data_IF_138349062270
#
_entry.id   IF_138349062270
#
_cell.length_a   1.000
_cell.length_b   1.000
_cell.length_c   1.000
_cell.angle_alpha   90.00
_cell.angle_beta   90.00
_cell.angle_gamma   90.00
#
_symmetry.space_group_name_H-M   'P 1'
#
loop_
_entity.id
_entity.type
_entity.pdbx_description
1 polymer ?
#
# COMPACT_ATOMS: atom_id res chain seq x y z
N UNK A 1 -17.56 -3.44 16.97
CA UNK A 1 -17.66 -4.03 15.72
C UNK A 1 -18.07 -2.63 14.80
N UNK A 2 -16.93 -1.86 13.77
CA UNK A 2 -17.55 -1.68 12.72
C UNK A 2 -18.32 -2.33 12.20
N UNK A 3 -20.24 -1.97 11.47
CA UNK A 3 -20.55 -2.57 10.84
C UNK A 3 -20.02 -2.78 8.66
N UNK A 4 -19.23 -3.78 8.73
CA UNK A 4 -18.80 -4.32 7.22
C UNK A 4 -20.32 -3.60 6.34
N UNK A 5 -20.05 -2.71 5.41
CA UNK A 5 -21.60 -2.43 4.39
C UNK A 5 -21.00 -3.52 3.63
N UNK A 6 -22.36 -4.23 3.49
CA UNK A 6 -22.34 -5.54 2.64
C UNK A 6 -23.76 -5.39 1.85
N UNK A 7 -23.80 -5.45 0.64
CA UNK A 7 -24.77 -5.24 -0.44
C UNK A 7 -25.40 -6.52 -1.35
N UNK A 8 -26.12 -6.72 -1.49
CA UNK A 8 -26.76 -7.98 -2.42
C UNK A 8 -27.06 -7.30 -3.31
N UNK A 9 -26.44 -8.04 -4.49
CA UNK A 9 -26.69 -7.52 -5.64
C UNK A 9 -26.57 -8.83 -6.46
N UNK A 10 -27.53 -9.13 -7.46
CA UNK A 10 -28.14 -10.04 -8.64
C UNK A 10 -26.89 -9.61 -9.56
N UNK A 11 -26.34 -11.18 -9.62
CA UNK A 11 -25.05 -11.58 -11.06
C UNK A 11 -26.29 -10.88 -11.99
N UNK A 12 -26.17 -10.28 -13.28
CA UNK A 12 -26.23 -10.39 -14.03
C UNK A 12 -26.01 -10.71 -15.81
N UNK A 13 -26.23 -10.42 -16.63
CA UNK A 13 -26.08 -11.41 -17.58
C UNK A 13 -24.10 -11.37 -17.97
N UNK A 14 -23.18 -12.29 -18.24
CA UNK A 14 -22.30 -12.61 -19.05
C UNK A 14 -21.30 -12.32 -17.37
N UNK A 15 -21.91 -13.06 -16.26
CA UNK A 15 -21.14 -12.90 -14.81
C UNK A 15 -21.18 -11.29 -14.16
N UNK A 16 -21.92 -10.36 -15.09
CA UNK A 16 -21.54 -9.30 -14.24
C UNK A 16 -22.10 -8.93 -13.12
N UNK A 17 -21.38 -8.17 -12.31
CA UNK A 17 -21.92 -7.98 -10.63
C UNK A 17 -21.32 -6.17 -10.37
N UNK A 18 -22.68 -5.70 -10.34
CA UNK A 18 -22.51 -4.04 -10.17
C UNK A 18 -22.03 -4.01 -8.62
N UNK A 19 -21.03 -3.36 -8.74
CA UNK A 19 -19.97 -2.88 -7.53
C UNK A 19 -20.40 -1.32 -7.55
N UNK A 20 -20.86 -1.09 -7.88
CA UNK A 20 -21.39 1.01 -8.03
C UNK A 20 -21.37 1.58 -6.55
N UNK A 21 -22.27 0.96 -5.73
CA UNK A 21 -22.75 1.27 -4.69
C UNK A 21 -21.09 1.42 -3.28
N UNK A 22 -20.56 0.03 -3.61
CA UNK A 22 -19.18 -0.06 -3.17
C UNK A 22 -17.91 0.32 -3.79
N UNK A 23 -17.75 0.61 -4.77
CA UNK A 23 -16.77 1.14 -5.30
C UNK A 23 -16.73 2.32 -5.56
N UNK A 24 -17.70 3.39 -4.99
CA UNK A 24 -17.81 5.34 -4.53
C UNK A 24 -16.67 5.07 -3.90
N UNK A 25 -17.30 4.11 -2.06
CA UNK A 25 -16.12 3.77 -0.98
C UNK A 25 -14.69 3.80 -1.00
N UNK A 26 -14.58 3.26 -2.61
CA UNK A 26 -13.42 2.67 -2.48
C UNK A 26 -12.95 3.42 -3.22
N UNK A 27 -13.03 4.97 -3.77
CA UNK A 27 -12.49 5.54 -4.61
C UNK A 27 -12.65 5.25 -6.17
N UNK A 28 -12.72 3.95 -6.90
CA UNK A 28 -12.64 3.18 -7.97
C UNK A 28 -13.48 4.10 -8.69
N UNK A 29 -13.00 4.20 -10.05
CA UNK A 29 -13.78 4.79 -11.18
C UNK A 29 -13.66 3.92 -12.78
N UNK A 30 -13.87 4.40 -13.42
CA UNK A 30 -14.27 3.54 -15.21
C UNK A 30 -12.74 3.29 -15.46
N UNK A 31 -12.05 1.94 -15.92
CA UNK A 31 -10.95 2.31 -16.51
C UNK A 31 -9.69 1.51 -15.12
N UNK A 32 -10.37 1.42 -13.84
CA UNK A 32 -8.83 1.54 -12.82
C UNK A 32 -9.29 -0.59 -13.02
N UNK A 33 -8.08 -0.71 -12.15
CA UNK A 33 -7.89 -2.03 -12.15
C UNK A 33 -8.26 -2.52 -10.54
N UNK A 34 -8.12 -4.12 -10.72
CA UNK A 34 -8.84 -4.85 -9.41
C UNK A 34 -8.41 -6.46 -9.86
N UNK A 35 -7.43 -6.80 -9.17
CA UNK A 35 -7.43 -7.87 -8.59
C UNK A 35 -8.46 -8.66 -7.63
N UNK A 36 -8.71 -9.73 -8.38
CA UNK A 36 -9.88 -11.07 -7.92
C UNK A 36 -9.03 -11.84 -7.31
N UNK A 37 -8.98 -12.14 -6.21
CA UNK A 37 -8.50 -13.01 -5.05
C UNK A 37 -9.68 -14.10 -4.36
N UNK A 38 -9.93 -15.17 -4.92
CA UNK A 38 -10.67 -16.71 -4.60
C UNK A 38 -10.15 -17.18 -3.44
N UNK A 39 -10.86 -17.41 -1.63
CA UNK A 39 -10.46 -17.63 -1.26
C UNK A 39 -9.89 -19.36 -1.52
N UNK A 40 -9.03 -20.01 -0.86
CA UNK A 40 -8.59 -21.25 -0.72
C UNK A 40 -9.90 -22.25 -0.53
N UNK A 41 -10.64 -21.99 0.33
CA UNK A 41 -11.83 -22.88 0.46
C UNK A 41 -13.20 -22.57 -0.69
N UNK A 42 -12.61 -21.90 -1.64
CA UNK A 42 -13.69 -21.61 -2.53
C UNK A 42 -14.79 -20.47 -2.11
N UNK A 43 -15.16 -20.22 -0.92
CA UNK A 43 -16.35 -19.55 -0.28
C UNK A 43 -16.22 -17.95 -0.32
N UNK A 44 -15.32 -17.36 -0.83
CA UNK A 44 -15.26 -16.18 -0.95
C UNK A 44 -14.64 -15.50 -1.91
N UNK A 45 -14.69 -14.72 -2.12
CA UNK A 45 -14.28 -13.55 -3.53
C UNK A 45 -13.12 -12.22 -3.10
N UNK A 46 -12.40 -11.95 -2.70
CA UNK A 46 -12.25 -10.72 -2.14
C UNK A 46 -12.04 -9.71 -3.66
N UNK A 47 -12.13 -8.46 -3.69
CA UNK A 47 -11.98 -7.95 -4.68
C UNK A 47 -10.88 -6.78 -4.16
N UNK A 48 -9.76 -6.29 -4.79
CA UNK A 48 -8.52 -5.34 -4.09
C UNK A 48 -7.92 -4.39 -5.21
N UNK A 49 -8.70 -3.11 -5.24
CA UNK A 49 -7.91 -2.12 -6.07
C UNK A 49 -6.63 -2.47 -6.18
N UNK A 50 -6.14 -1.89 -7.42
CA UNK A 50 -4.34 -1.85 -7.60
C UNK A 50 -4.06 -0.99 -8.80
N UNK A 51 -3.07 -0.33 -8.62
CA UNK A 51 -1.99 0.41 -9.50
C UNK A 51 -1.12 0.14 -10.36
N UNK A 52 -0.38 0.25 -11.15
CA UNK A 52 0.45 -0.01 -11.63
C UNK A 52 1.36 1.04 -11.80
N UNK A 53 2.55 0.71 -11.38
CA UNK A 53 4.33 1.85 -11.32
C UNK A 53 4.66 0.55 -12.68
N UNK A 54 5.59 1.55 -13.33
CA UNK A 54 7.17 1.35 -14.13
C UNK A 54 8.07 0.23 -13.18
N UNK A 55 7.89 -0.85 -14.10
CA UNK A 55 8.77 -1.67 -13.81
C UNK A 55 10.35 -1.19 -12.76
N UNK A 56 10.89 0.14 -13.83
CA UNK A 56 11.87 0.44 -12.43
C UNK A 56 11.93 1.12 -11.43
N UNK A 57 10.57 1.16 -10.90
CA UNK A 57 9.96 1.51 -9.46
C UNK A 57 9.48 0.45 -8.91
N UNK A 58 9.82 -0.73 -9.18
CA UNK A 58 8.92 -1.95 -8.81
C UNK A 58 9.69 -2.20 -7.03
N UNK A 59 11.33 -1.97 -6.93
CA UNK A 59 11.95 -2.26 -6.06
C UNK A 59 11.14 -0.88 -4.67
N UNK A 60 10.37 -0.06 -4.95
CA UNK A 60 9.59 1.16 -3.78
C UNK A 60 8.53 0.02 -3.54
N UNK A 61 7.89 -0.92 -4.15
CA UNK A 61 6.76 -1.62 -3.96
C UNK A 61 6.92 -3.41 -3.36
N UNK A 62 8.35 -3.06 -3.27
CA UNK A 62 8.75 -4.49 -2.18
C UNK A 62 8.16 -4.30 -0.97
N UNK A 63 7.79 -5.31 -0.49
CA UNK A 63 7.41 -5.59 1.09
C UNK A 63 8.31 -4.97 2.15
N UNK A 64 9.69 -5.30 2.04
CA UNK A 64 10.33 -4.64 2.86
C UNK A 64 10.36 -3.28 2.75
N UNK A 65 10.56 -2.61 1.55
CA UNK A 65 10.70 -1.20 1.21
C UNK A 65 9.48 -0.82 2.03
N UNK A 66 8.21 -1.21 1.72
CA UNK A 66 7.00 0.23 2.16
C UNK A 66 7.09 -0.47 3.73
N UNK A 67 7.59 -1.94 4.65
CA UNK A 67 7.65 -1.61 5.86
C UNK A 67 8.93 -0.44 6.80
N UNK A 68 9.85 -0.77 5.64
CA UNK A 68 11.32 0.48 6.04
C UNK A 68 10.48 1.72 6.08
N UNK A 69 9.86 1.98 5.05
CA UNK A 69 8.95 3.37 5.02
C UNK A 69 7.88 3.28 6.26
N UNK A 70 6.93 2.54 6.09
CA UNK A 70 6.04 2.52 7.48
C UNK A 70 6.98 3.15 8.96
N UNK A 71 8.04 2.12 8.99
CA UNK A 71 8.88 2.17 9.95
C UNK A 71 8.96 3.63 10.69
N UNK A 72 10.13 4.36 8.92
CA UNK A 72 10.24 5.65 9.39
C UNK A 72 8.66 6.86 9.43
N UNK A 73 7.87 6.60 8.86
CA UNK A 73 6.84 7.36 8.95
C UNK A 73 6.44 6.94 10.46
N UNK A 74 6.30 5.90 11.13
CA UNK A 74 5.66 5.99 12.45
C UNK A 74 6.86 6.66 13.05
N UNK A 75 8.59 6.42 13.27
CA UNK A 75 9.01 7.14 13.88
C UNK A 75 8.84 9.23 13.69
N UNK A 76 9.14 9.44 12.67
CA UNK A 76 8.42 10.93 12.08
C UNK A 76 7.31 11.19 13.13
N UNK A 77 6.58 10.26 12.98
CA UNK A 77 4.84 10.66 13.33
C UNK A 77 5.01 10.79 15.11
N UNK A 78 6.02 9.97 15.99
CA UNK A 78 6.44 10.12 17.10
C UNK A 78 7.80 10.92 16.81
N UNK A 79 7.95 11.60 16.41
CA UNK A 79 9.35 12.56 17.22
C UNK A 79 10.95 11.68 17.07
N UNK A 80 10.62 10.82 17.19
CA UNK A 80 12.02 9.80 17.10
C UNK A 80 13.10 9.53 15.40
N UNK A 81 13.00 11.25 15.48
CA UNK A 81 14.17 11.80 14.79
C UNK A 81 15.07 12.21 15.17
N UNK A 82 16.62 12.65 14.14
CA UNK A 82 17.60 13.25 14.81
C UNK A 82 17.70 14.66 13.80
N UNK A 83 17.81 15.58 14.07
CA UNK A 83 18.15 16.82 13.38
C UNK A 83 19.63 17.55 13.64
N UNK A 84 20.29 17.64 12.71
CA UNK A 84 21.29 18.09 12.47
C UNK A 84 21.54 19.70 12.33
N UNK A 85 22.13 20.72 13.23
CA UNK A 85 22.22 21.84 13.38
C UNK A 85 23.37 22.29 11.96
N UNK A 86 23.82 21.26 11.14
CA UNK A 86 24.52 22.09 9.83
C UNK A 86 24.47 20.52 9.61
N UNK A 87 24.91 20.83 8.11
CA UNK A 87 25.27 20.07 6.70
C UNK A 87 26.25 19.03 6.51
N UNK A 88 27.52 19.73 7.06
CA UNK A 88 28.70 18.87 7.71
C UNK A 88 28.75 17.98 8.78
N UNK A 89 27.93 18.48 10.01
CA UNK A 89 27.45 17.24 11.21
C UNK A 89 26.49 16.08 10.04
N UNK A 90 25.71 16.22 9.11
CA UNK A 90 24.96 15.44 8.79
C UNK A 90 26.33 14.30 8.01
N UNK A 91 26.71 15.35 7.28
CA UNK A 91 27.70 14.27 6.14
C UNK A 91 28.57 13.87 6.85
N UNK A 92 28.81 13.92 7.77
CA UNK A 92 30.24 13.17 8.63
C UNK A 92 29.70 12.11 9.43
N UNK A 93 28.54 12.14 9.72
CA UNK A 93 27.56 10.82 10.21
C UNK A 93 26.74 10.11 9.23
N UNK A 94 27.08 10.18 7.78
CA UNK A 94 26.82 9.43 6.89
C UNK A 94 28.02 8.57 6.08
N UNK A 95 29.06 9.43 6.41
CA UNK A 95 30.11 8.84 6.41
C UNK A 95 30.93 7.54 7.20
N UNK A 96 31.03 8.01 8.73
CA UNK A 96 30.87 7.14 9.83
C UNK A 96 30.28 5.57 9.40
N UNK A 97 28.81 6.05 9.15
CA UNK A 97 27.86 4.65 8.99
C UNK A 97 28.07 4.15 7.55
N UNK A 98 28.61 4.26 6.74
CA UNK A 98 29.22 3.60 5.06
C UNK A 98 30.40 2.82 6.27
N UNK A 99 31.39 3.34 6.63
CA UNK A 99 32.43 2.52 6.81
C UNK A 99 32.45 1.70 8.19
N UNK A 100 31.25 1.51 9.15
CA UNK A 100 30.80 0.00 9.60
C UNK A 100 30.34 -1.07 8.53
N UNK A 101 30.22 -1.36 7.77
CA UNK A 101 30.06 -2.23 7.25
C UNK A 101 31.31 -2.96 6.40
N UNK A 102 31.98 -3.40 7.59
CA UNK A 102 32.73 -5.06 7.55
C UNK A 102 32.01 -6.11 8.40
#
# INVERSE_FOLDING_TARGET
MERGHAVIEQVQKRMLISIGQLAKKLGLKEGDYVRLELAEDGTSLRLVPVDWHPRQQEYFWSEEWQERMQRSLQHLAEGRVKAYGSVEELIGELENASDNKD
#
